data_IF_293255328444
#
_entry.id   IF_293255328444
#
_cell.length_a   1.000
_cell.length_b   1.000
_cell.length_c   1.000
_cell.angle_alpha   90.00
_cell.angle_beta   90.00
_cell.angle_gamma   90.00
#
_symmetry.space_group_name_H-M   'P 1'
#
loop_
_entity.id
_entity.type
_entity.pdbx_description
1 polymer ?
#
# COMPACT_ATOMS: atom_id res chain seq x y z
N UNK A 1 -5.64 -20.37 3.09
CA UNK A 1 -4.25 -19.44 2.78
C UNK A 1 -3.98 -18.54 4.06
N UNK A 2 -3.03 -18.64 4.66
CA UNK A 2 -1.96 -17.38 5.26
C UNK A 2 -1.41 -16.17 4.77
N UNK A 3 -2.20 -15.60 3.83
CA UNK A 3 -2.07 -14.33 3.51
C UNK A 3 -1.08 -12.64 4.17
N UNK A 4 0.20 -12.89 3.81
CA UNK A 4 1.00 -12.00 4.50
C UNK A 4 0.64 -11.00 3.40
N UNK A 5 -0.29 -9.64 4.27
CA UNK A 5 -0.32 -8.36 3.71
C UNK A 5 1.25 -7.58 3.45
N UNK A 6 1.49 -7.02 2.03
CA UNK A 6 2.52 -6.61 1.54
C UNK A 6 2.50 -5.07 1.86
N UNK A 7 3.17 -4.27 2.25
CA UNK A 7 2.88 -2.87 2.77
C UNK A 7 4.25 -2.40 2.24
N UNK A 8 4.82 -1.87 1.38
CA UNK A 8 6.04 -1.32 0.93
C UNK A 8 5.72 0.38 1.20
N UNK A 9 6.93 0.95 2.30
CA UNK A 9 7.79 2.43 2.62
C UNK A 9 8.15 3.04 1.67
N UNK A 10 8.42 3.99 1.68
CA UNK A 10 9.03 4.70 0.74
C UNK A 10 8.95 6.19 0.49
N UNK A 11 9.60 6.84 1.70
CA UNK A 11 9.62 7.72 2.23
C UNK A 11 10.99 8.45 2.19
N UNK A 12 11.05 10.33 1.87
CA UNK A 12 12.07 10.86 2.58
C UNK A 12 12.34 10.84 4.00
N UNK A 13 10.88 11.60 4.36
CA UNK A 13 10.74 11.92 5.82
C UNK A 13 11.17 10.52 6.75
N UNK A 14 11.70 10.42 7.29
CA UNK A 14 12.70 9.40 8.42
C UNK A 14 11.20 9.49 9.58
N UNK A 15 11.14 10.58 10.01
CA UNK A 15 10.06 10.59 11.38
C UNK A 15 8.48 10.38 10.88
N UNK A 16 8.30 10.61 9.91
CA UNK A 16 6.73 9.94 9.68
C UNK A 16 6.83 8.35 9.01
N UNK A 17 8.10 7.97 8.50
CA UNK A 17 8.26 6.42 7.93
C UNK A 17 8.12 6.31 9.61
N UNK A 18 8.71 6.38 10.68
CA UNK A 18 8.78 5.77 12.31
C UNK A 18 7.32 5.67 12.50
N UNK A 19 6.69 6.89 12.10
CA UNK A 19 5.06 6.79 12.62
C UNK A 19 4.77 6.10 12.23
N UNK A 20 4.40 5.97 10.85
CA UNK A 20 4.28 5.29 9.70
C UNK A 20 3.89 3.57 10.38
N UNK A 21 5.40 3.11 10.48
CA UNK A 21 5.71 1.78 10.91
C UNK A 21 5.39 1.17 12.60
N UNK A 22 5.28 2.22 12.95
CA UNK A 22 5.14 2.08 14.17
C UNK A 22 3.47 2.08 14.49
N UNK A 23 2.52 2.85 13.49
CA UNK A 23 1.20 2.24 13.28
C UNK A 23 1.27 1.08 12.27
N UNK A 24 1.48 0.68 11.99
CA UNK A 24 1.50 -0.69 10.68
C UNK A 24 1.95 -1.64 11.74
N UNK A 25 3.00 -1.91 12.71
CA UNK A 25 3.05 -2.93 13.78
C UNK A 25 1.98 -2.84 14.75
N UNK A 26 1.10 -1.48 15.31
CA UNK A 26 0.47 -1.46 16.13
C UNK A 26 -1.67 -2.19 15.62
N UNK A 27 -1.22 -2.05 14.34
CA UNK A 27 -2.58 -2.34 13.77
C UNK A 27 -3.09 -4.24 14.35
N UNK A 28 -4.20 -4.75 14.84
CA UNK A 28 -4.97 -5.55 15.59
C UNK A 28 -5.25 -6.79 14.60
N UNK A 29 -5.96 -6.06 13.21
CA UNK A 29 -6.51 -7.18 12.51
C UNK A 29 -5.86 -7.39 10.90
N UNK A 30 -3.95 -7.32 11.58
CA UNK A 30 -3.23 -7.19 10.13
C UNK A 30 -2.53 -8.62 11.11
N UNK A 31 -3.05 -10.10 11.03
CA UNK A 31 -2.06 -10.91 11.67
C UNK A 31 -0.55 -11.29 10.96
N UNK A 32 -0.80 -11.53 9.59
CA UNK A 32 0.72 -11.35 8.93
C UNK A 32 1.23 -10.07 8.33
N UNK A 33 2.09 -9.65 8.31
CA UNK A 33 2.37 -8.08 7.57
C UNK A 33 3.93 -8.75 6.98
N UNK A 34 4.21 -8.17 6.14
CA UNK A 34 5.55 -7.71 5.65
C UNK A 34 5.15 -6.30 4.92
N UNK A 35 6.81 -5.54 6.08
CA UNK A 35 6.93 -4.43 5.55
C UNK A 35 8.34 -4.58 4.56
N UNK A 36 8.19 -3.57 3.57
CA UNK A 36 9.43 -3.18 2.99
C UNK A 36 9.92 -2.01 2.78
N UNK A 37 11.22 -1.49 2.78
CA UNK A 37 11.60 -0.19 2.48
C UNK A 37 11.96 -0.17 0.87
N UNK A 38 11.89 0.83 0.16
CA UNK A 38 12.62 1.33 -1.14
C UNK A 38 13.22 1.55 -0.71
N UNK A 39 14.48 1.15 -0.27
CA UNK A 39 15.84 2.31 -0.13
C UNK A 39 16.49 2.70 -1.33
N UNK A 40 16.10 2.96 -2.55
CA UNK A 40 16.46 3.08 -3.20
C UNK A 40 18.02 2.29 -4.20
N UNK A 41 18.04 0.98 -3.57
CA UNK A 41 19.37 0.26 -4.04
C UNK A 41 18.54 -0.70 -4.30
N UNK A 42 18.64 -1.68 -5.49
CA UNK A 42 18.01 -2.75 -5.99
C UNK A 42 18.71 -4.19 -5.56
N UNK A 43 17.98 -4.20 -4.33
CA UNK A 43 17.36 -5.84 -3.81
C UNK A 43 16.58 -5.90 -4.82
N UNK A 44 17.11 -7.00 -5.84
CA UNK A 44 16.20 -7.36 -7.22
C UNK A 44 15.65 -8.41 -6.50
N UNK A 45 15.86 -9.04 -4.91
CA UNK A 45 15.25 -9.87 -4.61
C UNK A 45 13.54 -10.18 -3.98
N UNK A 46 13.61 -8.35 -3.71
CA UNK A 46 11.87 -8.13 -3.34
C UNK A 46 11.50 -7.36 -4.32
N UNK A 47 12.15 -6.74 -5.34
CA UNK A 47 11.35 -5.86 -6.51
C UNK A 47 10.15 -6.36 -6.95
N UNK A 48 10.20 -7.88 -7.62
CA UNK A 48 8.77 -8.47 -7.71
C UNK A 48 7.75 -9.05 -6.68
N UNK A 49 7.66 -8.64 -5.70
CA UNK A 49 6.95 -8.74 -4.60
C UNK A 49 5.73 -8.07 -4.81
N UNK A 50 4.40 -7.93 -5.50
CA UNK A 50 3.60 -6.79 -5.42
C UNK A 50 2.98 -7.17 -4.22
N UNK A 51 3.41 -5.55 -3.91
CA UNK A 51 3.03 -4.95 -2.79
C UNK A 51 1.52 -4.67 -2.66
N UNK A 52 0.86 -4.83 -1.41
CA UNK A 52 -0.72 -5.06 -1.87
C UNK A 52 -1.15 -3.37 -1.43
N UNK A 53 -0.14 -2.61 -0.45
CA UNK A 53 -0.23 -1.36 0.04
C UNK A 53 1.18 -0.56 -0.55
N UNK A 54 1.60 0.40 -1.33
CA UNK A 54 2.73 1.51 -1.18
C UNK A 54 2.15 2.80 -0.34
N UNK A 55 2.51 3.04 0.85
CA UNK A 55 2.86 4.41 1.45
C UNK A 55 4.01 4.70 1.19
N UNK A 56 4.08 6.38 0.96
CA UNK A 56 4.58 7.07 0.15
C UNK A 56 4.87 8.55 0.89
N UNK A 57 5.50 9.55 0.72
CA UNK A 57 5.74 10.79 0.52
C UNK A 57 6.36 11.58 -0.79
N UNK A 58 6.70 13.48 -0.50
CA UNK A 58 6.90 13.83 -1.49
C UNK A 58 7.48 13.02 -2.51
N UNK A 59 6.97 13.08 -3.92
CA UNK A 59 7.66 12.54 -5.18
C UNK A 59 7.65 13.75 -6.08
N UNK A 60 8.50 13.68 -6.66
CA UNK A 60 8.17 14.45 -8.03
C UNK A 60 7.65 13.70 -9.31
N UNK A 61 6.73 14.21 -10.01
CA UNK A 61 5.82 13.82 -10.60
C UNK A 61 4.90 12.19 -10.05
N UNK A 62 4.47 12.54 -8.98
CA UNK A 62 3.14 11.42 -8.69
C UNK A 62 2.58 10.83 -9.51
N UNK A 63 1.92 10.98 -10.39
CA UNK A 63 0.85 10.20 -10.96
C UNK A 63 1.84 9.45 -12.32
N UNK A 64 3.31 9.79 -12.51
CA UNK A 64 4.36 8.82 -13.32
C UNK A 64 4.67 7.99 -12.44
N UNK A 65 4.82 8.29 -11.03
CA UNK A 65 5.72 6.83 -10.22
C UNK A 65 3.93 6.61 -9.56
N UNK A 66 2.73 6.76 -9.70
CA UNK A 66 1.96 5.46 -9.62
C UNK A 66 1.55 4.46 -10.56
N UNK A 67 1.55 5.21 -11.71
CA UNK A 67 1.75 4.71 -12.69
C UNK A 67 2.86 3.46 -13.14
N UNK A 68 3.96 4.06 -12.78
CA UNK A 68 5.23 2.85 -12.80
C UNK A 68 5.23 2.01 -11.64
N UNK A 69 4.61 1.92 -11.04
CA UNK A 69 4.28 0.63 -9.63
C UNK A 69 2.70 0.06 -9.93
N UNK A 70 1.56 0.79 -10.43
CA UNK A 70 0.58 -0.41 -10.88
C UNK A 70 1.01 -1.15 -12.35
N UNK A 71 1.79 -0.45 -12.77
CA UNK A 71 2.41 -1.50 -14.01
C UNK A 71 2.92 -3.01 -13.84
N UNK A 72 3.94 -2.91 -12.75
CA UNK A 72 4.35 -4.37 -11.83
C UNK A 72 3.36 -4.78 -11.09
N UNK A 73 2.20 -4.16 -10.45
CA UNK A 73 0.76 -4.40 -9.44
C UNK A 73 0.15 -3.55 -9.87
N UNK A 74 -0.96 -4.15 -10.73
CA UNK A 74 -2.24 -3.22 -11.24
C UNK A 74 -3.23 -3.30 -9.74
N UNK A 75 -3.07 -4.03 -8.92
CA UNK A 75 -3.76 -4.13 -7.70
C UNK A 75 -3.29 -2.96 -6.67
N UNK A 76 -2.27 -3.14 -6.64
CA UNK A 76 -1.82 -2.05 -5.26
C UNK A 76 -2.48 -0.39 -5.34
N UNK A 77 -3.01 -0.64 -3.56
CA UNK A 77 -3.08 0.46 -3.18
C UNK A 77 -1.94 1.60 -2.78
N UNK A 78 -2.30 2.85 -2.91
CA UNK A 78 -1.11 3.86 -3.40
C UNK A 78 -1.72 4.95 -2.18
N UNK A 79 -1.00 5.24 -1.04
CA UNK A 79 -1.22 6.04 0.24
C UNK A 79 0.18 7.27 0.01
N UNK A 80 -0.79 8.61 -0.05
CA UNK A 80 0.35 9.58 -0.52
C UNK A 80 0.28 10.01 1.28
N UNK A 81 1.13 10.42 1.74
CA UNK A 81 1.08 11.63 2.70
C UNK A 81 1.56 12.92 2.25
N UNK A 82 0.93 13.77 2.44
CA UNK A 82 1.39 14.67 1.73
C UNK A 82 0.62 16.18 2.63
N UNK A 83 1.10 17.17 2.72
CA UNK A 83 0.38 18.54 2.72
C UNK A 83 -1.10 19.05 2.18
N UNK A 84 -0.29 18.73 0.63
CA UNK A 84 -1.77 18.81 -0.06
C UNK A 84 -1.91 17.73 -0.69
N UNK A 85 -3.24 16.72 0.08
CA UNK A 85 -3.35 15.61 -0.61
C UNK A 85 -4.14 15.25 -1.93
N UNK A 86 -3.46 14.43 -2.58
CA UNK A 86 -4.33 14.51 -3.98
C UNK A 86 -4.85 13.00 -4.26
N UNK A 87 -6.40 13.21 -4.64
CA UNK A 87 -6.77 11.59 -4.97
C UNK A 87 -6.85 11.35 -6.33
N UNK A 88 -6.74 10.32 -6.76
CA UNK A 88 -7.00 9.80 -8.06
C UNK A 88 -7.20 8.15 -8.20
N UNK A 89 -8.48 8.26 -8.52
CA UNK A 89 -8.92 6.91 -8.32
C UNK A 89 -8.17 5.49 -9.84
N UNK A 90 -8.23 6.21 -10.81
CA UNK A 90 -8.29 5.69 -11.94
C UNK A 90 -6.19 5.44 -11.31
N UNK A 91 -5.39 6.07 -10.65
CA UNK A 91 -4.02 5.83 -10.02
C UNK A 91 -4.61 4.46 -8.65
N UNK A 92 -5.53 4.34 -8.19
CA UNK A 92 -4.97 3.93 -7.04
C UNK A 92 -5.05 4.62 -5.38
N UNK A 93 -4.78 6.10 -5.47
CA UNK A 93 -4.60 7.06 -4.97
C UNK A 93 -4.98 7.47 -4.09
N UNK A 94 -4.98 7.36 -2.60
CA UNK A 94 -5.51 8.12 -1.93
C UNK A 94 -4.37 8.84 -0.76
N UNK A 95 -4.99 10.53 -1.28
CA UNK A 95 -3.78 12.13 -0.50
C UNK A 95 -4.10 11.92 0.92
N UNK A 96 -3.82 11.58 2.20
CA UNK A 96 -4.10 12.28 3.28
C UNK A 96 -2.95 13.02 3.74
N UNK A 97 -3.11 14.14 4.89
CA UNK A 97 -2.29 15.25 5.51
C UNK A 97 -1.39 14.58 6.80
N UNK A 98 -0.67 14.25 7.14
CA UNK A 98 0.14 14.14 8.15
C UNK A 98 -0.25 14.17 9.41
N UNK A 99 -1.29 15.38 9.63
CA UNK A 99 -2.49 15.63 10.66
C UNK A 99 -3.57 14.39 11.00
N UNK A 100 -4.13 14.37 9.37
CA UNK A 100 -5.30 13.34 9.65
C UNK A 100 -4.87 11.85 9.76
N UNK A 101 -3.04 11.58 9.74
CA UNK A 101 -2.72 10.06 9.37
C UNK A 101 -3.15 9.90 10.91
N UNK A 102 -2.50 10.84 12.07
CA UNK A 102 -2.59 10.38 13.02
C UNK A 102 -3.91 10.18 14.11
N UNK A 103 -4.98 10.37 13.29
CA UNK A 103 -6.12 10.29 13.76
C UNK A 103 -6.72 8.96 13.15
N UNK A 104 -7.24 8.98 11.64
CA UNK A 104 -7.56 8.01 10.53
C UNK A 104 -6.76 7.07 9.90
N UNK A 105 -5.71 6.91 10.31
CA UNK A 105 -4.67 5.72 9.59
C UNK A 105 -4.96 4.78 9.78
N UNK A 106 -5.58 3.57 11.47
CA UNK A 106 -5.70 2.45 11.15
C UNK A 106 -7.52 2.17 10.46
N UNK A 107 -8.03 3.01 10.11
CA UNK A 107 -9.38 2.63 9.48
C UNK A 107 -8.80 2.65 7.97
N UNK A 108 -8.30 3.64 7.46
CA UNK A 108 -8.20 3.23 6.33
C UNK A 108 -7.20 2.30 5.99
N UNK A 109 -6.22 1.89 6.32
CA UNK A 109 -5.71 0.52 6.56
C UNK A 109 -6.36 -0.44 6.63
N UNK A 110 -7.70 -0.70 7.32
CA UNK A 110 -8.48 -1.25 7.29
C UNK A 110 -9.47 -1.21 6.31
N UNK A 111 -9.77 -0.30 5.80
CA UNK A 111 -10.24 -0.28 4.60
C UNK A 111 -9.14 -0.93 3.47
N UNK A 112 -8.12 -0.50 3.40
CA UNK A 112 -7.20 -1.12 2.19
C UNK A 112 -7.54 -2.84 2.35
N UNK A 113 -7.17 -3.34 3.52
CA UNK A 113 -6.98 -4.46 3.42
C UNK A 113 -8.42 -5.50 3.29
N UNK A 114 -9.05 -4.96 3.46
CA UNK A 114 -10.51 -5.37 3.53
C UNK A 114 -10.45 -5.78 1.89
N UNK A 115 -10.50 -4.25 1.60
CA UNK A 115 -10.28 -4.39 -0.45
C UNK A 115 -9.72 -5.17 -1.15
N UNK A 116 -8.58 -5.35 -0.26
CA UNK A 116 -7.48 -6.62 -0.53
C UNK A 116 -8.22 -7.83 -0.33
N UNK A 117 -8.63 -8.61 0.68
CA UNK A 117 -9.42 -9.60 0.65
C UNK A 117 -10.67 -10.15 -0.34
N UNK A 118 -11.38 -9.12 -0.47
CA UNK A 118 -12.44 -9.13 -1.21
C UNK A 118 -12.27 -9.19 -2.48
N UNK A 119 -11.36 -8.50 -3.27
CA UNK A 119 -10.44 -8.66 -4.84
C UNK A 119 -10.16 -10.21 -4.67
N UNK A 120 -9.07 -10.76 -3.49
CA UNK A 120 -9.04 -12.00 -3.50
C UNK A 120 -10.42 -12.92 -3.53
N UNK A 121 -11.15 -12.90 -2.84
CA UNK A 121 -12.12 -13.87 -2.74
C UNK A 121 -13.05 -14.06 -3.85
N UNK A 122 -13.02 -12.60 -4.72
CA UNK A 122 -13.70 -12.96 -5.89
C UNK A 122 -13.11 -13.62 -7.21
N UNK A 123 -11.62 -13.08 -7.08
CA UNK A 123 -10.37 -13.71 -8.36
C UNK A 123 -10.61 -15.76 -8.04
N UNK A 124 -10.95 -15.87 -6.91
CA UNK A 124 -10.36 -17.32 -6.26
C UNK A 124 -12.29 -18.07 -6.82
N UNK A 125 -12.99 -17.30 -6.86
CA UNK A 125 -14.34 -18.04 -7.03
C UNK A 125 -14.82 -17.60 -8.79
N UNK A 126 -13.56 -17.11 -9.66
CA UNK A 126 -13.71 -16.65 -10.89
C UNK A 126 -12.91 -17.76 -11.34
N UNK A 127 -11.47 -18.05 -10.98
CA UNK A 127 -11.09 -18.77 -11.33
C UNK A 127 -11.43 -20.61 -11.13
N UNK A 128 -11.75 -20.67 -9.91
CA UNK A 128 -12.94 -22.26 -10.26
C UNK A 128 -13.84 -22.03 -11.00
N UNK A 129 -14.62 -21.00 -11.47
CA UNK A 129 -15.85 -21.08 -12.90
C UNK A 129 -15.10 -21.83 -13.83
N UNK A 130 -13.80 -21.09 -14.53
CA UNK A 130 -12.96 -21.48 -15.52
C UNK A 130 -12.45 -23.39 -15.80
N UNK A 131 -12.81 -23.45 -14.77
CA UNK A 131 -12.10 -24.87 -13.96
C UNK A 131 -13.38 -25.59 -14.23
N UNK A 132 -14.67 -25.80 -14.56
CA UNK A 132 -15.78 -26.51 -14.93
C UNK A 132 -16.16 -26.46 -16.20
#
# INVERSE_FOLDING_TARGET
MNNIYHIALDFKNNSLKDDVLANILDVPFLKKVCVTEDSGFSNRLFSDIPGNLIIFDDKVGIPEYCRRKLRSSPTTLLIHLNEKPQRDDALHLIGMTPAFFKKGFHDLLGICYMLHLVRASITNVQGSIKNL
#
